data_IF_374813521581
#
_entry.id   IF_374813521581
#
_cell.length_a   1.000
_cell.length_b   1.000
_cell.length_c   1.000
_cell.angle_alpha   90.00
_cell.angle_beta   90.00
_cell.angle_gamma   90.00
#
_symmetry.space_group_name_H-M   'P 1'
#
loop_
_entity.id
_entity.type
_entity.pdbx_description
1 polymer ?
#
# COMPACT_ATOMS: atom_id res chain seq x y z
N UNK A 1 -34.41 -30.49 11.59
CA UNK A 1 -33.91 -29.90 12.20
C UNK A 1 -33.98 -28.54 11.15
N UNK A 2 -34.28 -27.64 12.08
CA UNK A 2 -34.21 -26.38 12.00
C UNK A 2 -32.63 -25.70 10.86
N UNK A 3 -32.71 -24.94 9.86
CA UNK A 3 -32.05 -25.30 9.13
C UNK A 3 -30.98 -23.73 10.10
N UNK A 4 -29.70 -24.55 9.67
CA UNK A 4 -28.25 -23.29 10.34
C UNK A 4 -28.54 -21.79 10.02
N UNK A 5 -28.43 -21.11 11.18
CA UNK A 5 -28.75 -19.60 10.72
C UNK A 5 -27.43 -19.25 10.06
N UNK A 6 -27.41 -18.25 9.10
CA UNK A 6 -26.21 -18.25 7.87
C UNK A 6 -25.61 -17.51 8.79
N UNK A 7 -23.89 -18.24 8.57
CA UNK A 7 -22.51 -17.98 8.84
C UNK A 7 -22.18 -16.14 9.27
N UNK A 8 -22.24 -15.64 9.97
CA UNK A 8 -21.83 -14.08 10.17
C UNK A 8 -20.76 -13.69 8.89
N UNK A 9 -20.89 -12.59 8.26
CA UNK A 9 -20.51 -12.45 6.66
C UNK A 9 -19.06 -12.18 8.08
N UNK A 10 -18.00 -13.11 6.76
CA UNK A 10 -16.38 -12.90 7.11
C UNK A 10 -16.12 -11.51 7.52
N UNK A 11 -15.23 -11.07 8.30
CA UNK A 11 -14.66 -9.76 8.52
C UNK A 11 -13.90 -9.58 7.80
N UNK A 12 -14.22 -8.16 7.64
CA UNK A 12 -14.00 -7.66 6.32
C UNK A 12 -12.30 -7.87 6.31
N UNK A 13 -11.13 -7.49 5.35
CA UNK A 13 -9.92 -7.61 5.69
C UNK A 13 -9.80 -6.55 6.12
N UNK A 14 -8.11 -6.17 6.58
CA UNK A 14 -7.39 -4.91 6.81
C UNK A 14 -7.22 -3.80 5.56
N UNK A 15 -6.69 -4.59 4.60
CA UNK A 15 -6.82 -3.75 3.09
C UNK A 15 -8.11 -3.13 2.33
N UNK A 16 -9.22 -4.05 2.63
CA UNK A 16 -10.52 -3.53 2.05
C UNK A 16 -10.79 -2.47 3.20
N UNK A 17 -10.60 -2.59 4.21
CA UNK A 17 -11.21 -1.88 5.32
C UNK A 17 -10.47 -0.53 5.27
N UNK A 18 -9.35 -0.38 4.90
CA UNK A 18 -8.21 1.05 4.40
C UNK A 18 -8.52 1.11 3.15
N UNK A 19 -8.68 0.65 2.16
CA UNK A 19 -8.71 0.88 0.82
C UNK A 19 -10.67 1.99 0.65
N UNK A 20 -11.52 1.01 1.75
CA UNK A 20 -12.40 2.34 1.88
C UNK A 20 -12.51 3.77 2.28
N UNK A 21 -11.95 3.51 3.62
CA UNK A 21 -10.81 4.86 4.38
C UNK A 21 -10.20 5.49 3.45
N UNK A 22 -9.44 5.33 2.79
CA UNK A 22 -8.65 6.05 1.86
C UNK A 22 -9.59 6.54 1.15
N UNK A 23 -10.56 5.82 0.43
CA UNK A 23 -11.35 6.35 -1.14
C UNK A 23 -12.62 7.57 -0.10
N UNK A 24 -12.72 7.62 1.53
CA UNK A 24 -13.72 8.49 1.16
C UNK A 24 -12.58 9.92 1.02
N UNK A 25 -11.44 9.43 1.76
CA UNK A 25 -10.65 11.03 1.72
C UNK A 25 -10.21 11.41 0.33
N UNK A 26 -9.88 10.57 -0.68
CA UNK A 26 -9.99 10.33 -2.37
C UNK A 26 -10.81 11.47 -2.62
N UNK A 27 -12.15 11.09 -2.35
CA UNK A 27 -13.06 11.49 -3.26
C UNK A 27 -13.61 13.05 -2.39
N UNK A 28 -13.13 13.67 -1.61
CA UNK A 28 -12.83 15.03 -0.62
C UNK A 28 -11.54 15.73 -1.88
N UNK A 29 -10.97 15.08 -2.27
CA UNK A 29 -9.23 15.42 -3.07
C UNK A 29 -10.09 16.00 -3.90
N UNK A 30 -11.09 14.50 -4.77
CA UNK A 30 -11.37 14.75 -5.88
C UNK A 30 -12.10 16.31 -6.13
N UNK A 31 -13.24 16.42 -5.20
CA UNK A 31 -13.68 17.42 -4.79
C UNK A 31 -13.15 18.89 -5.05
N UNK A 32 -12.10 18.99 -4.48
CA UNK A 32 -10.94 20.11 -3.83
C UNK A 32 -10.17 20.04 -5.22
N UNK A 33 -10.45 19.53 -6.57
CA UNK A 33 -9.98 19.27 -7.47
C UNK A 33 -8.37 19.13 -7.66
N UNK A 34 -8.40 18.41 -6.36
CA UNK A 34 -6.10 17.96 -6.09
C UNK A 34 -6.07 16.77 -6.76
N UNK A 35 -7.46 15.91 -7.33
CA UNK A 35 -6.79 14.67 -7.83
C UNK A 35 -7.85 13.95 -9.05
N UNK A 36 -7.92 13.51 -9.98
CA UNK A 36 -8.08 13.53 -11.49
C UNK A 36 -9.32 12.70 -11.03
N UNK A 37 -9.26 11.20 -10.08
CA UNK A 37 -10.26 10.30 -10.28
C UNK A 37 -11.31 10.53 -9.17
N UNK A 38 -12.62 10.53 -8.86
CA UNK A 38 -13.24 10.60 -7.56
C UNK A 38 -12.96 9.45 -6.66
N UNK A 39 -12.36 7.83 -7.14
CA UNK A 39 -12.23 7.18 -6.36
C UNK A 39 -11.06 6.39 -6.89
N UNK A 40 -10.32 5.63 -6.39
CA UNK A 40 -9.43 4.33 -6.85
C UNK A 40 -10.12 3.48 -6.88
N UNK A 41 -9.73 2.00 -7.51
CA UNK A 41 -10.21 0.60 -7.79
C UNK A 41 -8.89 0.46 -7.18
N UNK A 42 -9.27 -1.05 -6.31
CA UNK A 42 -8.46 -1.81 -5.68
C UNK A 42 -7.68 -2.45 -6.56
N UNK A 43 -6.31 -2.60 -7.15
CA UNK A 43 -5.88 -3.42 -8.29
C UNK A 43 -4.69 -4.10 -7.24
N UNK A 44 -4.11 -5.47 -7.05
CA UNK A 44 -3.48 -5.77 -6.47
C UNK A 44 -2.04 -6.01 -7.39
N UNK A 45 -2.62 -5.46 -8.57
CA UNK A 45 -0.91 -5.88 -9.29
C UNK A 45 0.18 -6.01 -9.07
N UNK A 46 0.49 -4.57 -8.04
CA UNK A 46 1.57 -3.98 -7.75
C UNK A 46 1.58 -4.26 -6.11
N UNK A 47 1.08 -5.26 -5.65
CA UNK A 47 1.37 -5.55 -4.44
C UNK A 47 2.53 -6.18 -3.52
N UNK A 48 3.00 -6.71 -4.60
CA UNK A 48 4.65 -7.28 -3.92
C UNK A 48 5.68 -6.49 -4.24
N UNK A 49 5.33 -5.62 -4.73
CA UNK A 49 6.51 -4.08 -4.34
C UNK A 49 6.75 -4.24 -2.72
N UNK A 50 5.43 -3.65 -2.31
CA UNK A 50 5.05 -3.60 -0.72
C UNK A 50 5.05 -4.51 0.23
N UNK A 51 5.08 -6.00 -0.43
CA UNK A 51 4.36 -7.35 0.06
C UNK A 51 5.89 -7.66 0.59
N UNK A 52 7.39 -7.61 -0.51
CA UNK A 52 8.07 -8.09 -0.25
C UNK A 52 9.54 -7.13 0.94
N UNK A 53 8.56 -5.59 1.08
CA UNK A 53 8.92 -5.38 2.08
C UNK A 53 8.54 -5.51 3.47
N UNK A 54 7.32 -5.56 3.49
CA UNK A 54 6.86 -5.84 4.76
C UNK A 54 6.70 -7.18 5.03
N UNK A 55 6.91 -8.12 4.06
CA UNK A 55 7.16 -9.58 5.07
C UNK A 55 8.77 -9.81 5.89
N UNK A 56 9.39 -8.70 5.19
CA UNK A 56 10.93 -9.04 5.55
C UNK A 56 10.72 -8.13 7.61
N UNK A 57 10.10 -7.60 7.67
CA UNK A 57 9.36 -6.91 9.12
C UNK A 57 8.60 -7.83 9.47
N UNK A 58 7.96 -8.61 8.93
CA UNK A 58 6.67 -9.67 9.57
C UNK A 58 7.96 -11.16 10.06
N UNK A 59 8.97 -11.25 8.98
CA UNK A 59 9.62 -12.50 9.13
C UNK A 59 10.40 -12.25 10.74
N UNK A 60 11.13 -11.23 10.76
CA UNK A 60 11.57 -10.48 11.72
C UNK A 60 10.83 -10.09 12.97
N UNK A 61 9.87 -10.51 12.95
CA UNK A 61 8.69 -9.72 13.79
C UNK A 61 9.02 -8.41 14.85
N UNK A 62 9.70 -7.43 13.92
CA UNK A 62 10.60 -6.39 14.70
C UNK A 62 10.64 -5.41 13.82
N UNK A 63 10.11 -3.79 14.68
CA UNK A 63 10.02 -2.76 13.52
C UNK A 63 10.35 -2.22 14.71
N UNK A 64 11.69 -0.91 14.74
CA UNK A 64 12.69 -1.23 13.91
C UNK A 64 13.25 -2.11 13.63
N UNK A 65 14.32 -2.85 11.84
CA UNK A 65 14.57 -4.07 11.74
C UNK A 65 16.10 -3.26 11.19
N UNK A 66 17.21 -3.93 11.46
CA UNK A 66 18.35 -3.60 10.62
C UNK A 66 18.82 -4.73 9.54
N UNK A 67 18.13 -4.16 8.02
CA UNK A 67 18.25 -4.33 7.01
C UNK A 67 19.30 -5.82 6.52
N UNK A 68 19.62 -6.85 6.26
CA UNK A 68 20.62 -7.48 5.80
C UNK A 68 20.69 -7.65 4.76
N UNK A 69 22.18 -7.98 3.87
CA UNK A 69 22.34 -8.24 2.53
C UNK A 69 20.88 -9.56 2.10
N UNK A 70 20.82 -10.15 2.28
CA UNK A 70 19.79 -11.09 2.08
C UNK A 70 18.24 -10.38 2.28
N UNK A 71 18.02 -9.48 2.65
CA UNK A 71 16.86 -8.92 3.06
C UNK A 71 16.56 -7.66 1.92
N UNK A 72 18.24 -6.90 1.13
CA UNK A 72 17.73 -6.07 0.41
C UNK A 72 17.83 -6.69 -0.76
N UNK A 73 18.73 -7.66 -1.17
CA UNK A 73 18.55 -8.82 -2.74
C UNK A 73 16.94 -8.90 -3.15
N UNK A 74 16.34 -9.54 -1.66
CA UNK A 74 15.07 -9.79 -2.27
C UNK A 74 13.95 -8.83 -2.36
N UNK A 75 13.76 -7.66 -1.52
CA UNK A 75 13.41 -6.74 -1.83
C UNK A 75 13.56 -5.54 -2.96
N UNK A 76 15.02 -5.41 -3.92
CA UNK A 76 15.45 -4.97 -4.93
C UNK A 76 15.38 -5.97 -5.68
N UNK A 77 15.57 -7.53 -5.71
CA UNK A 77 14.95 -8.58 -7.03
C UNK A 77 13.44 -7.94 -7.11
N UNK A 78 12.77 -8.13 -6.21
CA UNK A 78 11.18 -8.07 -6.50
C UNK A 78 10.76 -7.16 -7.34
N UNK A 79 11.38 -5.79 -6.78
CA UNK A 79 10.90 -4.68 -7.11
C UNK A 79 11.14 -4.54 -8.47
N UNK A 80 12.60 -4.77 -8.85
CA UNK A 80 13.22 -4.87 -10.18
C UNK A 80 12.08 -5.35 -11.05
N UNK A 81 11.73 -6.77 -10.73
CA UNK A 81 10.81 -7.70 -11.96
C UNK A 81 10.00 -6.82 -11.35
N UNK A 82 9.06 -6.72 -10.75
CA UNK A 82 7.40 -5.90 -10.78
C UNK A 82 7.29 -4.92 -11.36
N UNK A 83 8.53 -4.04 -11.18
CA UNK A 83 8.39 -2.38 -12.07
C UNK A 83 8.55 -2.57 -13.62
N UNK A 84 9.09 -3.85 -13.72
CA UNK A 84 9.11 -4.14 -15.27
C UNK A 84 8.21 -4.59 -15.61
N UNK A 85 7.39 -5.43 -15.29
CA UNK A 85 5.76 -6.33 -15.10
C UNK A 85 5.20 -5.01 -15.41
N UNK A 86 4.87 -3.94 -14.55
CA UNK A 86 3.68 -3.02 -14.12
C UNK A 86 3.96 -1.64 -15.31
N UNK A 87 5.16 -1.72 -15.47
CA UNK A 87 5.38 -0.39 -16.70
C UNK A 87 5.01 -1.12 -17.97
N UNK A 88 5.65 -2.55 -18.00
CA UNK A 88 4.85 -3.04 -19.43
C UNK A 88 3.50 -3.12 -19.43
N UNK A 89 2.44 -3.65 -18.74
CA UNK A 89 1.47 -3.92 -18.71
C UNK A 89 0.31 -2.41 -18.76
N UNK A 90 1.32 -1.14 -18.03
CA UNK A 90 0.31 0.11 -17.62
C UNK A 90 0.81 0.88 -18.39
N UNK A 91 1.99 0.92 -18.88
CA UNK A 91 2.67 1.69 -19.50
C UNK A 91 3.73 3.18 -18.55
N UNK A 92 4.44 3.34 -19.61
CA UNK A 92 5.70 3.84 -18.94
C UNK A 92 5.23 5.20 -17.95
N UNK A 93 5.89 5.86 -17.01
CA UNK A 93 5.43 6.44 -16.16
C UNK A 93 4.07 6.09 -15.61
N UNK A 94 3.61 4.90 -15.04
CA UNK A 94 2.15 4.46 -14.78
C UNK A 94 2.11 3.94 -13.25
N UNK A 95 3.89 3.92 -12.71
CA UNK A 95 3.84 3.97 -11.34
C UNK A 95 4.14 5.23 -10.56
N UNK A 96 3.75 5.22 -9.12
CA UNK A 96 3.83 6.81 -8.58
C UNK A 96 3.65 6.09 -6.93
N UNK A 97 3.62 7.15 -6.40
CA UNK A 97 3.43 7.10 -4.88
C UNK A 97 3.52 5.91 -4.23
N UNK A 98 4.05 5.78 -3.33
CA UNK A 98 4.13 4.80 -2.51
C UNK A 98 4.61 5.31 -0.65
N UNK A 99 3.25 4.72 0.28
CA UNK A 99 3.33 5.37 1.59
C UNK A 99 3.34 4.43 2.39
N UNK A 100 4.11 4.16 3.89
CA UNK A 100 4.41 3.64 5.00
C UNK A 100 5.58 2.88 4.42
N UNK A 101 6.71 3.01 3.66
CA UNK A 101 7.62 2.10 3.35
C UNK A 101 8.87 3.97 3.77
N UNK A 102 10.07 3.31 4.18
CA UNK A 102 11.05 4.10 4.47
C UNK A 102 11.87 3.24 3.28
N UNK A 103 12.96 4.45 2.60
CA UNK A 103 13.88 4.43 1.86
C UNK A 103 14.74 2.83 2.65
N UNK A 104 14.88 1.93 2.20
CA UNK A 104 16.00 0.48 2.10
C UNK A 104 17.26 1.13 2.08
N UNK A 105 17.79 0.95 3.20
CA UNK A 105 19.75 1.01 3.18
C UNK A 105 20.27 -0.12 3.82
N UNK A 106 21.45 -0.51 3.55
CA UNK A 106 22.24 -1.34 4.03
C UNK A 106 22.44 -0.21 5.21
N UNK A 107 22.93 -1.75 6.27
CA UNK A 107 23.67 -0.80 7.69
C UNK A 107 22.45 0.07 8.37
N UNK A 108 21.09 0.16 7.86
CA UNK A 108 20.64 0.85 8.83
C UNK A 108 19.18 -0.11 9.49
N UNK A 109 19.23 0.61 10.43
CA UNK A 109 17.30 0.75 10.98
C UNK A 109 16.06 1.07 9.91
N UNK A 110 15.47 -0.05 9.61
CA UNK A 110 14.41 1.22 9.04
C UNK A 110 13.52 0.27 9.71
N UNK A 111 11.97 1.34 9.90
CA UNK A 111 10.64 1.19 10.30
C UNK A 111 9.77 1.72 9.28
N UNK A 112 8.79 0.41 9.95
CA UNK A 112 7.10 0.80 9.33
C UNK A 112 6.86 1.94 10.39
N UNK A 113 6.30 2.88 9.44
CA UNK A 113 5.88 4.00 10.31
C UNK A 113 4.61 4.10 10.16
N UNK A 114 3.64 3.77 9.33
CA UNK A 114 2.19 4.15 9.53
C UNK A 114 1.48 2.73 10.15
N UNK A 115 1.00 2.73 11.28
CA UNK A 115 0.50 2.46 11.85
C UNK A 115 -0.90 2.04 11.75
N UNK A 116 -1.87 0.84 11.57
CA UNK A 116 -3.45 1.13 11.08
C UNK A 116 -3.82 1.45 12.13
N UNK A 117 -4.76 2.57 11.99
CA UNK A 117 -5.99 3.18 12.60
C UNK A 117 -7.12 3.58 11.97
N UNK A 118 -8.28 3.15 12.36
CA UNK A 118 -9.31 3.51 11.15
C UNK A 118 -9.96 4.80 11.68
N UNK A 119 -9.10 5.66 12.36
CA UNK A 119 -9.29 7.32 12.45
C UNK A 119 -8.89 8.18 10.67
N UNK A 120 -9.94 8.85 11.11
CA UNK A 120 -9.97 9.47 9.80
C UNK A 120 -8.63 10.08 9.76
N UNK A 121 -7.70 11.19 10.71
CA UNK A 121 -6.81 11.65 10.33
C UNK A 121 -5.72 10.71 10.56
N UNK A 122 -5.57 9.44 10.77
CA UNK A 122 -4.57 8.65 10.57
C UNK A 122 -4.48 8.49 8.80
N UNK A 123 -5.70 7.99 8.74
CA UNK A 123 -5.92 7.96 6.89
C UNK A 123 -5.48 9.45 6.26
N UNK A 124 -5.76 10.25 6.31
CA UNK A 124 -5.84 11.49 6.03
C UNK A 124 -4.41 12.06 5.60
N UNK A 125 -3.10 11.73 6.82
CA UNK A 125 -1.76 11.54 6.66
C UNK A 125 -1.09 10.26 5.66
N UNK A 126 -1.71 9.35 5.88
CA UNK A 126 -1.57 8.67 4.57
C UNK A 126 -1.67 9.15 3.38
N UNK A 127 -2.80 9.26 3.06
CA UNK A 127 -3.14 9.58 1.84
C UNK A 127 -2.02 11.06 1.22
N UNK A 128 -1.91 11.60 2.15
CA UNK A 128 -1.04 12.95 2.31
C UNK A 128 0.51 12.48 1.82
N UNK A 129 0.65 11.44 2.58
CA UNK A 129 2.24 10.68 1.63
C UNK A 129 2.17 10.50 0.45
N UNK A 130 1.03 9.38 0.19
CA UNK A 130 0.84 9.12 -1.31
C UNK A 130 0.65 10.14 -2.38
N UNK A 131 0.50 11.11 -1.93
CA UNK A 131 0.28 12.25 -2.63
C UNK A 131 1.45 13.53 -2.80
N UNK A 132 2.50 13.37 -1.34
CA UNK A 132 3.76 13.26 -1.53
C UNK A 132 4.46 13.50 -3.38
N UNK A 133 4.31 12.67 -3.86
CA UNK A 133 4.62 12.49 -5.47
C UNK A 133 3.09 13.00 -6.30
N UNK A 134 3.39 14.27 -6.52
CA UNK A 134 2.69 15.10 -7.48
C UNK A 134 2.21 14.33 -8.75
N UNK A 135 2.48 13.06 -9.17
CA UNK A 135 2.20 12.11 -10.19
C UNK A 135 1.30 11.23 -8.73
N UNK A 136 1.20 11.12 -8.27
CA UNK A 136 0.35 10.27 -7.80
C UNK A 136 -1.26 10.73 -7.99
N UNK A 137 -1.44 12.03 -8.12
CA UNK A 137 -2.71 12.63 -8.65
C UNK A 137 -3.21 12.40 -9.27
N UNK A 138 -2.91 11.54 -10.18
CA UNK A 138 -3.44 10.67 -11.90
C UNK A 138 -3.78 9.26 -11.45
N UNK A 139 -3.52 8.61 -10.13
CA UNK A 139 -4.30 7.68 -9.72
C UNK A 139 -5.28 6.73 -10.03
N UNK A 140 -5.24 5.85 -10.71
CA UNK A 140 -6.39 5.00 -10.66
C UNK A 140 -6.48 4.25 -9.89
N UNK A 141 -5.66 3.53 -9.47
CA UNK A 141 -5.41 2.36 -9.03
C UNK A 141 -4.66 2.03 -8.00
N UNK A 142 -5.12 1.06 -7.32
CA UNK A 142 -4.17 1.13 -5.73
C UNK A 142 -4.21 -0.46 -5.19
N UNK A 143 -2.95 -0.28 -4.44
CA UNK A 143 -2.18 -1.82 -3.86
C UNK A 143 -2.17 -1.93 -2.97
N UNK A 144 -2.53 -2.55 -1.75
CA UNK A 144 -2.52 -2.29 -0.43
C UNK A 144 -1.66 -3.71 0.14
N UNK A 145 -0.92 -3.75 0.85
CA UNK A 145 -0.83 -4.60 2.30
C UNK A 145 -0.51 -4.07 3.52
N UNK A 146 -1.03 -4.48 4.24
CA UNK A 146 -1.10 -4.52 5.68
C UNK A 146 -0.24 -5.42 6.22
N UNK A 147 1.29 -5.55 6.72
CA UNK A 147 1.68 -5.60 7.12
C UNK A 147 1.19 -6.08 9.15
N UNK A 148 2.01 -7.43 9.35
CA UNK A 148 1.79 -7.38 10.93
C UNK A 148 2.69 -7.90 11.76
N UNK A 149 3.24 -6.98 12.50
CA UNK A 149 4.58 -7.06 13.13
C UNK A 149 4.15 -7.02 15.20
N UNK A 150 4.69 -8.04 15.54
CA UNK A 150 4.56 -7.52 17.22
C UNK A 150 2.77 -7.83 17.54
N UNK A 151 2.04 -8.26 16.63
CA UNK A 151 0.38 -7.95 17.03
C UNK A 151 -0.17 -6.98 16.69
N UNK A 152 0.97 -5.89 15.64
CA UNK A 152 0.37 -4.58 15.51
C UNK A 152 0.31 -4.48 13.98
N UNK A 153 -0.96 -3.68 12.91
CA UNK A 153 -0.69 -4.00 11.97
C UNK A 153 -0.51 -2.20 11.63
N UNK A 154 -0.11 -2.42 9.80
CA UNK A 154 0.81 -1.40 9.65
C UNK A 154 0.06 -1.36 8.25
N UNK A 155 -0.09 0.26 7.58
CA UNK A 155 -0.36 0.84 6.37
C UNK A 155 0.66 0.65 5.27
N UNK A 156 0.34 0.31 4.24
CA UNK A 156 1.25 0.39 3.21
C UNK A 156 0.61 -0.05 1.65
N UNK A 157 0.85 0.96 1.00
CA UNK A 157 0.16 1.11 -0.26
C UNK A 157 0.75 1.78 -1.48
N UNK A 158 0.59 1.39 -2.78
CA UNK A 158 1.40 2.23 -4.13
C UNK A 158 0.02 2.41 -4.97
N UNK A 159 0.35 3.75 -5.85
CA UNK A 159 -0.79 4.01 -6.30
C UNK A 159 0.12 3.71 -7.90
N UNK A 160 -1.09 3.74 -8.82
CA UNK A 160 -0.69 3.73 -10.36
C UNK A 160 -1.50 3.75 -11.36
N UNK A 161 -1.68 4.07 -12.39
CA UNK A 161 -2.16 4.25 -13.58
C UNK A 161 -2.19 3.60 -14.85
N UNK A 162 -3.17 4.04 -15.51
CA UNK A 162 -3.04 3.12 -17.03
C UNK A 162 -2.60 3.92 -17.92
N UNK A 163 -1.61 3.78 -18.81
CA UNK A 163 -0.85 5.31 -19.50
C UNK A 163 -1.26 4.79 -20.79
N UNK A 164 -1.81 3.48 -21.45
CA UNK A 164 -1.76 2.91 -22.08
C UNK A 164 -3.20 3.07 -22.81
N UNK A 165 -4.09 3.68 -21.84
CA UNK A 165 -5.39 3.49 -22.49
C UNK A 165 -5.72 4.88 -23.16
#
# INVERSE_FOLDING_TARGET
TPPEPPAPPASESKEMALFKAINKVWKKKYEANEVAHEQLTLNQDAVDAIRCYGRVFEEANETPHTLNDSDNKLIFGELNGLEDKILNKYGKDSLAGMAGLSEPSTERKVALEDAYSCEDAAVRAFVAKLLDNSNSAKAEFISIYCPVVQGKTYMTAVVFWNKTA
#
